data_IF_958452799235
#
_entry.id   IF_958452799235
#
_cell.length_a   1.000
_cell.length_b   1.000
_cell.length_c   1.000
_cell.angle_alpha   90.00
_cell.angle_beta   90.00
_cell.angle_gamma   90.00
#
_symmetry.space_group_name_H-M   'P 1'
#
loop_
_entity.id
_entity.type
_entity.pdbx_description
1 polymer ?
#
# COMPACT_ATOMS: atom_id res chain seq x y z
N UNK A 1 -37.39 -9.24 96.87
CA UNK A 1 -37.67 -10.51 95.99
C UNK A 1 -37.65 -10.35 94.85
N UNK A 2 -36.15 -9.37 94.13
CA UNK A 2 -36.31 -8.56 92.45
C UNK A 2 -35.10 -9.37 91.73
N UNK A 3 -34.01 -9.73 93.03
CA UNK A 3 -32.64 -9.94 92.48
C UNK A 3 -32.33 -11.23 91.09
N UNK A 4 -33.26 -12.11 90.83
CA UNK A 4 -33.34 -12.82 89.26
C UNK A 4 -33.91 -12.10 88.15
N UNK A 5 -34.01 -10.84 87.81
CA UNK A 5 -34.31 -10.38 86.64
C UNK A 5 -33.43 -9.08 85.99
N UNK A 6 -32.32 -9.05 86.52
CA UNK A 6 -31.32 -8.70 86.20
C UNK A 6 -30.03 -9.68 85.19
N UNK A 7 -29.86 -10.88 85.95
CA UNK A 7 -28.85 -12.05 86.03
C UNK A 7 -29.24 -12.40 84.19
N UNK A 8 -31.05 -12.54 83.82
CA UNK A 8 -31.72 -12.90 82.86
C UNK A 8 -31.18 -11.93 81.51
N UNK A 9 -31.19 -10.86 82.00
CA UNK A 9 -31.15 -9.45 80.80
C UNK A 9 -29.46 -9.43 80.16
N UNK A 10 -28.52 -9.81 80.91
CA UNK A 10 -26.85 -9.73 80.76
C UNK A 10 -26.72 -11.21 79.74
N UNK A 11 -27.30 -12.13 80.34
CA UNK A 11 -26.98 -13.25 79.35
C UNK A 11 -27.41 -13.39 77.83
N UNK A 12 -28.63 -12.88 77.93
CA UNK A 12 -29.13 -12.31 76.01
C UNK A 12 -28.52 -11.49 75.93
N UNK A 13 -27.69 -10.83 76.03
CA UNK A 13 -27.11 -9.49 75.31
C UNK A 13 -25.46 -10.36 74.89
N UNK A 14 -25.25 -11.33 75.19
CA UNK A 14 -23.75 -11.81 74.96
C UNK A 14 -23.92 -12.56 74.00
N UNK A 15 -25.03 -13.03 73.40
CA UNK A 15 -25.33 -13.36 72.28
C UNK A 15 -25.48 -13.47 71.02
N UNK A 16 -25.56 -12.01 70.92
CA UNK A 16 -25.94 -10.78 69.52
C UNK A 16 -24.51 -10.08 69.37
N UNK A 17 -23.77 -10.62 69.74
CA UNK A 17 -21.73 -9.88 69.40
C UNK A 17 -20.87 -11.02 68.44
N UNK A 18 -21.39 -12.07 68.32
CA UNK A 18 -20.46 -13.22 67.75
C UNK A 18 -21.29 -13.33 65.95
N UNK A 19 -20.95 -12.42 65.39
CA UNK A 19 -21.49 -12.26 63.98
C UNK A 19 -20.36 -11.66 63.20
N UNK A 20 -18.76 -11.43 63.62
CA UNK A 20 -17.74 -10.75 63.28
C UNK A 20 -17.83 -12.11 61.94
N UNK A 21 -17.41 -10.73 60.76
CA UNK A 21 -17.52 -11.32 59.65
C UNK A 21 -16.75 -12.64 59.38
N UNK A 22 -16.76 -13.60 58.42
CA UNK A 22 -16.19 -14.67 57.46
C UNK A 22 -16.11 -14.10 56.29
N UNK A 23 -14.78 -13.11 55.87
CA UNK A 23 -14.52 -12.96 54.67
C UNK A 23 -14.17 -14.01 54.25
N UNK A 24 -15.17 -14.39 53.11
CA UNK A 24 -14.87 -15.74 52.48
C UNK A 24 -14.05 -15.11 51.09
N UNK A 25 -12.82 -16.07 51.40
CA UNK A 25 -11.30 -15.77 50.51
C UNK A 25 -12.25 -16.48 49.49
N UNK A 26 -12.52 -15.51 48.49
CA UNK A 26 -12.76 -16.48 47.04
C UNK A 26 -11.25 -16.87 46.54
N UNK A 27 -11.39 -18.24 46.76
CA UNK A 27 -10.40 -19.18 45.84
C UNK A 27 -10.69 -18.65 44.36
N UNK A 28 -9.74 -17.88 43.84
CA UNK A 28 -9.98 -17.98 42.22
C UNK A 28 -10.07 -19.08 41.60
N UNK A 29 -10.43 -19.67 40.99
CA UNK A 29 -10.66 -21.00 40.32
C UNK A 29 -9.15 -21.44 39.48
N UNK A 30 -8.64 -22.35 39.56
CA UNK A 30 -7.47 -22.94 38.99
C UNK A 30 -7.06 -22.42 37.66
N UNK A 31 -5.71 -21.88 37.51
CA UNK A 31 -5.37 -21.39 36.65
C UNK A 31 -5.35 -22.66 35.21
N UNK A 32 -6.14 -22.16 34.28
CA UNK A 32 -6.32 -23.15 33.17
C UNK A 32 -5.05 -22.87 32.17
N UNK A 33 -4.17 -23.75 31.95
CA UNK A 33 -3.06 -23.38 30.56
C UNK A 33 -3.91 -23.29 29.28
N UNK A 34 -3.48 -22.04 28.75
CA UNK A 34 -3.86 -22.27 27.43
C UNK A 34 -2.90 -21.72 26.43
N UNK A 35 -2.71 -22.24 25.51
CA UNK A 35 -1.65 -21.89 23.99
C UNK A 35 -2.11 -20.70 23.50
N UNK A 36 -0.80 -19.46 23.92
CA UNK A 36 -0.38 -18.45 23.74
C UNK A 36 0.48 -17.92 22.54
N UNK A 37 -0.20 -16.85 21.42
CA UNK A 37 0.73 -16.63 20.87
C UNK A 37 1.06 -14.97 20.79
N UNK A 38 2.06 -14.30 20.73
CA UNK A 38 2.67 -13.24 20.71
C UNK A 38 2.06 -12.46 19.38
N UNK A 39 1.10 -11.42 18.75
CA UNK A 39 1.07 -11.09 17.80
C UNK A 39 1.68 -9.82 17.38
N UNK A 40 3.58 -9.90 17.26
CA UNK A 40 4.32 -8.61 16.60
C UNK A 40 3.59 -7.89 15.83
N UNK A 41 3.35 -6.56 16.34
CA UNK A 41 3.80 -5.24 14.83
C UNK A 41 4.28 -5.60 14.00
N UNK A 42 3.27 -5.64 12.91
CA UNK A 42 4.03 -5.55 11.25
C UNK A 42 3.46 -4.36 10.94
N UNK A 43 4.70 -3.96 9.73
CA UNK A 43 4.13 -2.73 9.07
C UNK A 43 3.80 -3.05 7.79
N UNK A 44 2.69 -3.77 6.93
CA UNK A 44 2.43 -4.56 6.46
C UNK A 44 2.33 -3.97 5.03
N UNK A 45 3.20 -3.56 3.90
CA UNK A 45 3.60 -3.19 2.46
C UNK A 45 2.63 -3.86 1.67
N UNK A 46 1.59 -3.41 1.45
CA UNK A 46 0.84 -3.81 0.29
C UNK A 46 1.42 -3.60 -0.55
N UNK A 47 1.96 -4.56 -1.57
CA UNK A 47 1.99 -4.57 -2.64
C UNK A 47 0.97 -4.71 -3.72
N UNK A 48 0.72 -3.78 -5.02
CA UNK A 48 -0.09 -3.87 -5.92
C UNK A 48 0.52 -4.44 -7.00
N UNK A 49 0.71 -5.08 -8.45
CA UNK A 49 0.51 -5.20 -9.38
C UNK A 49 -0.17 -4.50 -10.31
N UNK A 50 0.22 -3.84 -11.13
CA UNK A 50 -0.95 -3.35 -12.24
C UNK A 50 -0.34 -3.28 -13.75
N UNK A 51 -0.37 -4.05 -14.46
CA UNK A 51 -0.09 -4.41 -15.44
C UNK A 51 -0.37 -3.67 -16.49
N UNK A 52 0.51 -3.27 -17.65
CA UNK A 52 0.83 -2.19 -18.60
C UNK A 52 0.95 -2.46 -19.65
N UNK A 53 1.10 -1.43 -20.86
CA UNK A 53 1.99 -2.41 -21.88
C UNK A 53 2.67 -0.62 -22.14
N UNK A 54 4.31 -1.01 -22.90
CA UNK A 54 4.96 0.07 -22.94
C UNK A 54 4.46 0.54 -24.23
N UNK A 55 4.02 1.68 -24.21
CA UNK A 55 3.87 2.58 -25.88
C UNK A 55 5.06 3.52 -26.06
N UNK A 56 5.61 3.42 -27.13
CA UNK A 56 6.53 4.63 -27.38
C UNK A 56 6.44 5.92 -27.24
N UNK A 57 6.98 6.55 -26.80
CA UNK A 57 6.95 7.83 -26.20
C UNK A 57 6.94 9.05 -26.98
N UNK A 58 7.34 8.90 -28.49
CA UNK A 58 7.12 9.74 -29.63
C UNK A 58 7.45 8.43 -30.99
N UNK A 59 5.98 8.97 -31.60
CA UNK A 59 6.36 8.66 -33.07
C UNK A 59 6.26 9.29 -34.34
N UNK A 60 6.61 9.36 -35.33
CA UNK A 60 6.81 10.50 -36.01
C UNK A 60 6.14 9.76 -37.60
N UNK A 61 5.60 9.90 -38.44
CA UNK A 61 5.17 9.50 -40.05
C UNK A 61 5.95 10.47 -40.96
N UNK A 62 7.10 9.84 -41.42
CA UNK A 62 8.07 10.66 -42.39
C UNK A 62 7.58 10.71 -43.98
N UNK A 63 7.56 11.80 -44.50
CA UNK A 63 6.71 12.02 -45.80
C UNK A 63 7.54 13.34 -46.46
N UNK A 64 7.88 13.11 -47.67
CA UNK A 64 8.67 14.30 -48.52
C UNK A 64 7.69 15.27 -48.50
N UNK A 65 8.40 16.61 -48.55
CA UNK A 65 7.20 17.89 -48.64
C UNK A 65 7.25 18.43 -49.98
N UNK A 66 7.81 17.89 -51.17
CA UNK A 66 7.64 18.16 -52.41
C UNK A 66 7.59 16.91 -52.91
N UNK A 67 7.37 16.73 -54.06
CA UNK A 67 7.28 16.10 -55.17
C UNK A 67 8.68 15.87 -55.88
N UNK A 68 8.72 14.21 -56.26
CA UNK A 68 10.08 14.35 -56.73
C UNK A 68 10.57 12.53 -57.02
N UNK A 69 11.57 12.55 -57.78
CA UNK A 69 12.38 11.26 -57.62
C UNK A 69 13.13 10.97 -56.77
N UNK A 70 13.04 9.67 -56.10
CA UNK A 70 13.96 9.40 -54.58
C UNK A 70 15.43 9.29 -55.29
N UNK A 71 16.51 9.63 -55.04
CA UNK A 71 17.96 9.56 -55.62
C UNK A 71 18.43 8.59 -54.38
N UNK A 72 18.51 8.88 -53.76
CA UNK A 72 18.92 7.85 -52.39
C UNK A 72 17.78 7.34 -51.07
N UNK A 73 18.42 6.35 -50.45
CA UNK A 73 18.12 6.13 -49.77
C UNK A 73 18.87 5.32 -48.39
N UNK A 74 20.01 6.36 -47.89
CA UNK A 74 20.82 5.33 -47.24
C UNK A 74 20.85 4.99 -45.64
N UNK A 75 19.40 4.65 -45.15
CA UNK A 75 18.90 4.02 -44.29
C UNK A 75 18.45 2.79 -44.37
N UNK A 76 18.39 1.33 -43.49
CA UNK A 76 18.12 0.38 -42.94
C UNK A 76 16.72 0.34 -42.51
N UNK A 77 16.52 -0.53 -42.94
CA UNK A 77 14.80 -0.97 -41.63
C UNK A 77 15.19 -1.60 -40.08
N UNK A 78 14.72 -0.88 -38.96
CA UNK A 78 15.21 -1.38 -37.68
C UNK A 78 16.29 -0.38 -37.01
N UNK A 79 16.88 0.47 -38.40
CA UNK A 79 18.21 0.81 -37.86
C UNK A 79 18.47 2.40 -36.75
N UNK A 80 18.99 2.32 -36.08
CA UNK A 80 18.62 3.84 -34.80
C UNK A 80 19.81 4.70 -35.72
N UNK A 81 18.76 5.93 -35.19
CA UNK A 81 19.15 7.31 -36.00
C UNK A 81 18.94 8.53 -35.17
N UNK A 82 19.60 9.41 -35.27
CA UNK A 82 19.15 10.85 -34.69
C UNK A 82 18.26 12.07 -35.07
N UNK A 83 18.13 12.58 -34.60
CA UNK A 83 17.48 13.49 -34.90
C UNK A 83 18.13 14.67 -36.31
N UNK A 84 17.45 14.30 -37.04
CA UNK A 84 18.19 15.15 -38.11
C UNK A 84 19.36 14.52 -39.40
N UNK A 85 19.27 13.14 -38.59
CA UNK A 85 19.89 12.57 -39.63
C UNK A 85 19.34 12.65 -41.43
N UNK A 86 20.11 12.01 -42.41
CA UNK A 86 19.75 12.04 -43.51
C UNK A 86 19.10 11.00 -43.83
N UNK A 87 17.68 10.54 -44.34
CA UNK A 87 16.92 9.97 -44.39
C UNK A 87 16.94 8.87 -45.72
N UNK A 88 16.59 10.32 -46.50
CA UNK A 88 16.05 10.22 -48.09
C UNK A 88 16.64 11.26 -48.57
N UNK A 89 17.24 11.31 -49.91
CA UNK A 89 17.42 12.14 -50.67
C UNK A 89 16.10 12.18 -52.48
N UNK A 90 15.68 13.49 -52.45
CA UNK A 90 15.29 13.51 -53.61
C UNK A 90 16.23 13.54 -54.79
N UNK A 91 15.99 13.85 -56.00
CA UNK A 91 16.83 14.12 -57.02
C UNK A 91 16.46 15.73 -57.50
N UNK A 92 16.92 16.76 -56.94
CA UNK A 92 17.16 18.11 -56.84
C UNK A 92 17.25 18.86 -57.85
N UNK A 93 17.60 18.66 -59.09
CA UNK A 93 17.90 19.22 -60.46
C UNK A 93 17.00 20.09 -60.54
N UNK A 94 15.30 19.60 -60.66
CA UNK A 94 14.66 20.57 -61.18
C UNK A 94 13.92 21.41 -60.24
N UNK A 95 13.95 21.47 -58.72
CA UNK A 95 13.75 21.94 -57.85
C UNK A 95 15.60 23.03 -57.92
N UNK A 96 16.43 22.83 -58.25
CA UNK A 96 17.42 24.18 -58.51
C UNK A 96 17.06 24.66 -59.31
N UNK A 97 17.27 24.23 -60.41
CA UNK A 97 16.58 24.98 -62.02
C UNK A 97 15.61 26.20 -61.42
N UNK A 98 14.59 25.60 -61.07
CA UNK A 98 13.56 26.31 -59.90
C UNK A 98 13.82 27.86 -59.44
N UNK A 99 14.75 27.23 -58.50
CA UNK A 99 15.23 28.28 -57.85
C UNK A 99 16.41 29.57 -58.48
N UNK A 100 16.87 28.78 -59.33
CA UNK A 100 18.23 30.05 -60.13
C UNK A 100 17.30 30.76 -60.69
N UNK A 101 16.14 30.33 -60.96
CA UNK A 101 15.75 31.03 -62.02
C UNK A 101 15.04 32.34 -61.26
N UNK A 102 14.70 32.74 -60.04
CA UNK A 102 14.02 33.53 -59.14
C UNK A 102 14.47 34.80 -59.11
#
# INVERSE_FOLDING_TARGET
MIKFGILATVLGLSHLLVGASLAQETNAPPARPAKLIDIAAIDPVTKISLPSIIAPSVTADLTMLVGGVLKDLPVQEGQSIAKGALIAQLDTVTLQNAVDQA
#
